data_IF_701315152617
#
_entry.id   IF_701315152617
#
_cell.length_a   1.000
_cell.length_b   1.000
_cell.length_c   1.000
_cell.angle_alpha   90.00
_cell.angle_beta   90.00
_cell.angle_gamma   90.00
#
_symmetry.space_group_name_H-M   'P 1'
#
loop_
_entity.id
_entity.type
_entity.pdbx_description
1 polymer ?
#
# COMPACT_ATOMS: atom_id res chain seq x y z
N UNK A 1 5.93 -13.48 -29.31
CA UNK A 1 5.10 -13.30 -29.66
C UNK A 1 4.33 -12.36 -28.39
N UNK A 2 3.68 -11.20 -28.87
CA UNK A 2 3.57 -9.93 -27.61
C UNK A 2 2.50 -10.47 -27.65
N UNK A 3 2.20 -10.50 -25.52
CA UNK A 3 1.04 -10.55 -24.91
C UNK A 3 0.28 -9.52 -25.62
N UNK A 4 -1.15 -9.85 -25.75
CA UNK A 4 -1.67 -8.50 -25.92
C UNK A 4 -2.15 -7.88 -24.23
N UNK A 5 -1.49 -6.77 -24.23
CA UNK A 5 -1.69 -6.26 -22.96
C UNK A 5 -2.85 -5.53 -22.43
N UNK A 6 -3.87 -5.37 -23.47
CA UNK A 6 -5.11 -4.61 -23.60
C UNK A 6 -6.50 -4.86 -22.22
N UNK A 7 -6.29 -6.45 -21.94
CA UNK A 7 -6.42 -6.91 -20.86
C UNK A 7 -6.36 -6.39 -19.53
N UNK A 8 -5.54 -5.84 -19.58
CA UNK A 8 -4.96 -5.26 -17.85
C UNK A 8 -5.07 -3.80 -18.35
N UNK A 9 -5.19 -3.16 -16.55
CA UNK A 9 -5.21 -1.67 -16.65
C UNK A 9 -3.76 -0.93 -17.58
N UNK A 10 -3.83 0.30 -17.97
CA UNK A 10 -2.63 0.38 -18.88
C UNK A 10 -1.40 1.62 -17.54
N UNK A 11 -0.36 1.59 -18.21
CA UNK A 11 0.67 2.13 -17.19
C UNK A 11 0.07 3.26 -17.15
N UNK A 12 0.32 3.96 -15.80
CA UNK A 12 0.38 5.48 -15.87
C UNK A 12 1.56 6.08 -15.59
N UNK A 13 2.33 7.13 -15.42
CA UNK A 13 3.21 7.81 -14.87
C UNK A 13 3.63 7.04 -13.63
N UNK A 14 5.29 7.19 -14.14
CA UNK A 14 5.69 6.62 -11.86
C UNK A 14 6.88 7.02 -12.14
N UNK A 15 7.48 7.25 -10.86
CA UNK A 15 9.51 7.50 -10.96
C UNK A 15 9.85 5.57 -10.99
N UNK A 16 11.39 5.84 -10.92
CA UNK A 16 11.79 4.84 -11.13
C UNK A 16 12.35 4.06 -9.41
N UNK A 17 12.69 2.55 -9.63
CA UNK A 17 12.38 2.55 -8.05
C UNK A 17 13.49 2.76 -7.80
N UNK A 18 13.39 3.41 -6.34
CA UNK A 18 14.46 3.48 -5.32
C UNK A 18 14.36 2.60 -3.77
N UNK A 19 15.77 2.40 -3.82
CA UNK A 19 16.04 2.00 -2.35
C UNK A 19 15.73 3.18 -1.41
N UNK A 20 14.88 2.46 -0.23
CA UNK A 20 14.51 3.04 0.96
C UNK A 20 15.05 3.09 2.10
N UNK A 21 15.02 1.91 2.31
CA UNK A 21 15.98 1.27 3.43
C UNK A 21 16.46 -0.15 2.94
N UNK A 22 17.51 -0.73 3.30
CA UNK A 22 18.32 -1.83 2.69
C UNK A 22 17.17 -2.85 2.43
N UNK A 23 17.19 -3.38 1.17
CA UNK A 23 16.25 -4.45 0.43
C UNK A 23 14.75 -3.98 0.19
N UNK A 24 14.75 -3.15 0.80
CA UNK A 24 13.52 -2.14 0.83
C UNK A 24 13.13 -1.23 -0.23
N UNK A 25 12.63 -0.90 -1.55
CA UNK A 25 12.23 -0.36 -2.61
C UNK A 25 11.03 0.00 -2.72
N UNK A 26 10.92 1.41 -3.49
CA UNK A 26 9.51 2.10 -2.94
C UNK A 26 9.72 2.35 -5.06
N UNK A 27 8.27 2.42 -5.61
CA UNK A 27 8.05 2.99 -6.78
C UNK A 27 6.90 4.24 -6.42
N UNK A 28 6.68 5.46 -6.93
CA UNK A 28 5.94 6.30 -6.76
C UNK A 28 5.23 6.84 -8.27
N UNK A 29 4.03 6.47 -8.20
CA UNK A 29 3.26 6.76 -9.47
C UNK A 29 2.04 7.54 -9.11
N UNK A 30 1.49 6.94 -10.11
CA UNK A 30 -0.38 7.43 -10.64
C UNK A 30 -1.40 6.44 -10.58
N UNK A 31 -2.32 6.98 -10.33
CA UNK A 31 -3.82 5.88 -10.74
C UNK A 31 -4.61 6.94 -11.00
N UNK A 32 -5.81 5.99 -12.04
CA UNK A 32 -6.55 7.61 -12.47
C UNK A 32 -7.70 6.85 -11.08
N UNK A 33 -8.08 7.89 -10.33
CA UNK A 33 -9.42 7.75 -9.65
C UNK A 33 -10.85 7.93 -9.66
N UNK A 34 -11.30 8.76 -10.94
CA UNK A 34 -12.18 8.71 -11.51
C UNK A 34 -11.69 9.28 -12.93
N UNK A 35 -12.75 9.99 -13.96
CA UNK A 35 -12.39 10.53 -14.91
C UNK A 35 -11.70 12.01 -14.76
N UNK A 36 -11.50 12.54 -14.06
CA UNK A 36 -10.81 14.02 -13.74
C UNK A 36 -9.90 13.92 -13.13
N UNK A 37 -9.00 13.28 -11.39
CA UNK A 37 -8.60 13.31 -10.93
C UNK A 37 -7.77 12.11 -11.06
N UNK A 38 -6.30 12.48 -10.45
CA UNK A 38 -5.15 11.39 -11.02
C UNK A 38 -4.23 11.35 -9.18
N UNK A 39 -4.27 10.13 -8.88
CA UNK A 39 -3.72 10.90 -7.18
C UNK A 39 -2.52 9.66 -7.37
N UNK A 40 -1.62 10.37 -6.42
CA UNK A 40 -0.36 9.09 -6.20
C UNK A 40 -1.07 7.75 -5.68
N UNK A 41 0.05 6.81 -6.59
CA UNK A 41 -0.16 5.63 -5.80
C UNK A 41 1.46 5.21 -5.81
N UNK A 42 1.68 4.24 -4.57
CA UNK A 42 2.94 3.34 -4.52
C UNK A 42 2.88 2.14 -4.45
N UNK A 43 4.24 1.81 -5.00
CA UNK A 43 4.35 -0.29 -4.79
C UNK A 43 5.43 0.21 -3.87
N UNK A 44 5.58 -0.90 -2.62
CA UNK A 44 6.90 -0.97 -2.75
C UNK A 44 7.21 -2.79 -2.56
N UNK A 45 8.45 -2.67 -2.78
CA UNK A 45 9.56 -4.15 -3.30
C UNK A 45 10.55 -4.62 -2.46
N UNK A 46 10.28 -5.87 -1.61
CA UNK A 46 10.87 -6.06 -0.54
C UNK A 46 11.65 -7.05 -1.60
N UNK A 47 12.69 -7.47 -0.74
CA UNK A 47 14.16 -8.24 -1.40
C UNK A 47 13.98 -9.33 -0.44
N UNK A 48 14.39 -10.82 -0.55
CA UNK A 48 15.15 -11.63 0.56
C UNK A 48 15.23 -12.78 -0.41
N UNK A 49 16.63 -12.98 -0.05
CA UNK A 49 17.22 -13.96 -0.80
C UNK A 49 16.89 -14.34 -2.26
N UNK A 50 17.05 -13.45 -2.86
CA UNK A 50 16.89 -13.25 -4.30
C UNK A 50 15.57 -13.02 -5.07
N UNK A 51 14.61 -12.96 -3.98
CA UNK A 51 13.02 -12.70 -4.02
C UNK A 51 12.64 -11.54 -3.79
N UNK A 52 11.72 -11.58 -4.98
CA UNK A 52 10.96 -10.33 -4.29
C UNK A 52 9.30 -9.87 -4.41
N UNK A 53 8.95 -9.83 -3.09
CA UNK A 53 7.44 -9.47 -2.81
C UNK A 53 6.84 -7.90 -3.34
N UNK A 54 5.89 -7.56 -3.99
CA UNK A 54 5.25 -6.67 -4.38
C UNK A 54 4.27 -6.62 -3.54
N UNK A 55 4.23 -5.39 -2.62
CA UNK A 55 3.51 -4.46 -1.91
C UNK A 55 2.61 -3.71 -2.66
N UNK A 56 0.87 -4.28 -2.81
CA UNK A 56 0.21 -3.56 -3.37
C UNK A 56 0.71 -2.39 -4.66
N UNK A 57 1.41 -3.80 -5.32
CA UNK A 57 2.19 -3.41 -6.61
C UNK A 57 1.10 -2.25 -7.68
N UNK A 58 1.72 -1.26 -8.72
CA UNK A 58 1.60 -0.62 -9.49
C UNK A 58 1.82 -1.02 -11.27
N UNK A 59 1.43 -0.71 -12.08
CA UNK A 59 1.68 -1.68 -13.20
C UNK A 59 3.06 -0.79 -13.97
N UNK A 60 4.13 -1.02 -13.86
CA UNK A 60 5.24 -0.62 -14.94
C UNK A 60 5.27 -0.15 -16.28
N UNK A 61 6.04 0.88 -16.78
CA UNK A 61 6.96 0.65 -18.29
C UNK A 61 7.98 -0.39 -17.96
N UNK A 62 8.32 -0.75 -19.51
CA UNK A 62 9.31 -1.27 -19.92
C UNK A 62 10.66 -1.19 -19.07
N UNK A 63 11.02 -0.14 -18.92
CA UNK A 63 12.14 0.51 -18.15
C UNK A 63 12.12 0.28 -16.72
N UNK A 64 10.47 0.16 -16.38
CA UNK A 64 10.52 0.31 -15.01
C UNK A 64 10.52 -1.67 -14.16
N UNK A 65 10.17 -2.58 -15.29
CA UNK A 65 10.24 -3.73 -15.60
C UNK A 65 11.63 -4.57 -15.73
N UNK A 66 12.50 -4.12 -16.62
CA UNK A 66 13.71 -3.97 -16.74
C UNK A 66 14.53 -3.82 -15.09
N UNK A 67 14.00 -2.64 -14.42
CA UNK A 67 15.07 -2.20 -13.75
C UNK A 67 14.36 -3.06 -12.05
N UNK A 68 13.06 -3.55 -12.34
CA UNK A 68 12.69 -4.44 -11.12
C UNK A 68 13.29 -5.81 -11.52
N UNK A 69 12.91 -6.06 -12.31
CA UNK A 69 13.78 -7.61 -12.94
C UNK A 69 15.70 -7.98 -12.64
N UNK A 70 16.26 -6.83 -12.44
CA UNK A 70 17.60 -6.52 -11.77
C UNK A 70 17.96 -6.80 -10.36
N UNK A 71 16.43 -6.84 -9.61
CA UNK A 71 16.74 -6.50 -8.21
C UNK A 71 16.27 -8.07 -7.88
N UNK A 72 15.90 -9.14 -8.45
CA UNK A 72 15.71 -10.17 -8.04
C UNK A 72 14.67 -11.24 -8.47
N UNK A 73 13.96 -12.33 -8.58
CA UNK A 73 12.98 -13.37 -8.68
C UNK A 73 11.53 -12.44 -8.09
N UNK A 74 10.40 -12.09 -9.23
CA UNK A 74 9.54 -12.00 -9.01
C UNK A 74 8.38 -12.41 -8.54
N UNK A 75 8.64 -13.11 -7.26
CA UNK A 75 8.19 -14.34 -6.94
C UNK A 75 6.15 -13.40 -6.12
N UNK A 76 5.90 -12.89 -5.28
CA UNK A 76 5.04 -12.38 -4.97
C UNK A 76 4.38 -11.63 -5.00
N UNK A 77 3.01 -11.14 -4.86
CA UNK A 77 1.86 -9.85 -4.58
C UNK A 77 1.86 -10.33 -2.82
N UNK A 78 1.81 -9.12 -2.20
CA UNK A 78 0.96 -9.22 -0.89
C UNK A 78 0.42 -7.80 -1.03
N UNK A 79 -1.13 -8.35 -1.18
CA UNK A 79 -1.83 -7.01 -0.78
C UNK A 79 -2.65 -7.13 0.56
N UNK A 80 -2.08 -5.58 0.82
CA UNK A 80 -2.57 -5.33 2.26
C UNK A 80 -4.09 -4.85 2.10
N UNK A 81 -4.77 -4.58 1.74
CA UNK A 81 -5.79 -3.77 1.76
C UNK A 81 -6.82 -4.41 0.26
N UNK A 82 -8.35 -4.36 0.47
CA UNK A 82 -9.48 -4.64 -0.60
C UNK A 82 -9.50 -3.66 -1.61
N UNK A 83 -8.79 -2.31 -1.64
CA UNK A 83 -9.07 -1.35 -2.88
C UNK A 83 -8.09 -1.63 -3.62
N UNK A 84 -6.68 -2.33 -3.54
CA UNK A 84 -5.62 -2.33 -4.38
C UNK A 84 -5.27 -3.46 -4.84
N UNK A 85 -6.08 -3.83 -5.49
CA UNK A 85 -5.84 -5.37 -6.45
C UNK A 85 -5.97 -4.90 -8.42
N UNK A 86 -5.71 -3.73 -8.86
CA UNK A 86 -6.04 -3.71 -10.23
C UNK A 86 -4.99 -4.05 -10.64
N UNK A 87 -3.52 -3.97 -10.96
CA UNK A 87 -2.58 -4.56 -11.43
C UNK A 87 -2.07 -6.18 -10.63
N UNK A 88 -2.48 -6.50 -9.88
CA UNK A 88 -2.50 -8.11 -9.62
C UNK A 88 -2.32 -8.23 -10.95
N UNK A 89 -3.39 -8.62 -11.35
CA UNK A 89 -3.51 -9.71 -12.48
C UNK A 89 -2.51 -9.60 -13.54
N UNK A 90 -2.02 -8.68 -14.11
CA UNK A 90 -0.58 -8.24 -14.61
C UNK A 90 0.61 -9.40 -14.23
N UNK A 91 0.71 -8.72 -12.73
CA UNK A 91 1.89 -9.72 -12.03
C UNK A 91 2.04 -11.08 -12.37
N UNK A 92 0.24 -11.33 -12.13
CA UNK A 92 0.50 -13.24 -11.99
C UNK A 92 0.54 -13.68 -13.43
N UNK A 93 -0.26 -12.61 -14.53
CA UNK A 93 0.13 -13.83 -15.54
C UNK A 93 1.63 -13.24 -16.15
N UNK A 94 2.04 -12.52 -16.01
CA UNK A 94 3.76 -11.89 -17.01
C UNK A 94 4.61 -12.75 -15.70
N UNK A 95 4.86 -13.08 -14.52
CA UNK A 95 5.50 -13.63 -13.82
C UNK A 95 5.05 -14.87 -13.25
N UNK A 96 4.00 -15.46 -13.14
CA UNK A 96 3.36 -16.54 -12.51
C UNK A 96 3.41 -16.27 -11.07
N UNK A 97 3.30 -15.03 -10.50
CA UNK A 97 3.45 -14.69 -9.21
C UNK A 97 2.16 -14.94 -8.37
N UNK A 98 2.69 -15.83 -7.20
CA UNK A 98 0.95 -15.86 -6.11
C UNK A 98 0.85 -14.38 -5.34
N UNK A 99 -0.42 -14.75 -5.26
CA UNK A 99 -1.41 -13.60 -4.69
C UNK A 99 -1.33 -14.42 -3.53
N UNK A 100 -0.68 -13.33 -2.08
CA UNK A 100 -1.18 -13.01 -0.91
C UNK A 100 -2.14 -12.48 -0.06
N UNK A 101 -2.91 -12.50 0.35
CA UNK A 101 -3.96 -11.15 0.67
C UNK A 101 -4.84 -12.19 1.88
N UNK A 102 -5.32 -11.49 2.96
CA UNK A 102 -6.21 -11.58 4.12
C UNK A 102 -7.74 -12.22 3.50
N UNK A 103 -7.93 -12.03 2.45
CA UNK A 103 -9.55 -12.54 1.83
C UNK A 103 -9.34 -12.00 0.50
N UNK A 104 -10.68 -12.12 -0.30
CA UNK A 104 -11.17 -11.88 -1.57
C UNK A 104 -11.62 -10.25 -1.39
N UNK A 105 -11.53 -9.52 -2.31
CA UNK A 105 -11.54 -7.89 -2.43
C UNK A 105 -12.78 -8.03 -3.11
N UNK A 106 -14.04 -7.15 -2.31
CA UNK A 106 -15.69 -7.20 -3.21
C UNK A 106 -14.87 -6.25 -4.34
N UNK A 107 -13.90 -4.99 -4.31
CA UNK A 107 -13.70 -4.54 -5.35
C UNK A 107 -12.97 -4.87 -6.21
N UNK A 108 -12.04 -5.88 -6.17
CA UNK A 108 -11.02 -7.35 -7.21
C UNK A 108 -11.05 -8.43 -6.80
N UNK A 109 -12.53 -9.09 -7.38
CA UNK A 109 -12.69 -10.26 -6.66
C UNK A 109 -12.27 -11.38 -7.66
N UNK A 110 -11.68 -11.18 -8.02
CA UNK A 110 -9.95 -11.90 -9.06
C UNK A 110 -9.65 -10.97 -9.33
N UNK A 111 -7.90 -11.84 -9.39
CA UNK A 111 -7.98 -13.08 -9.28
C UNK A 111 -7.81 -12.90 -7.70
N UNK A 112 -8.63 -14.59 -7.09
CA UNK A 112 -8.54 -14.88 -5.83
C UNK A 112 -6.98 -15.09 -5.14
N UNK A 113 -6.79 -14.59 -3.59
CA UNK A 113 -5.46 -15.44 -3.04
C UNK A 113 -5.11 -16.51 -3.37
N UNK A 114 -4.36 -16.89 -3.75
CA UNK A 114 -3.49 -18.12 -3.60
C UNK A 114 -2.92 -18.48 -2.07
N UNK A 115 -2.46 -18.05 -1.38
CA UNK A 115 -2.52 -17.68 0.16
C UNK A 115 -3.28 -16.87 0.55
N UNK A 116 -4.21 -17.31 1.64
CA UNK A 116 -4.66 -16.59 2.99
C UNK A 116 -3.87 -16.21 3.83
N UNK A 117 -3.44 -15.20 4.45
CA UNK A 117 -2.27 -14.55 5.22
C UNK A 117 -3.37 -14.00 6.61
N UNK A 118 -2.93 -14.18 7.67
CA UNK A 118 -3.52 -13.40 9.02
C UNK A 118 -2.62 -13.07 9.81
N UNK A 119 -2.68 -12.52 10.99
CA UNK A 119 -1.57 -12.10 12.14
C UNK A 119 -0.16 -13.26 12.77
N UNK A 120 -0.89 -14.22 12.52
CA UNK A 120 -0.06 -15.62 12.67
C UNK A 120 0.44 -15.84 11.26
N UNK A 121 0.03 -15.13 10.53
CA UNK A 121 1.00 -16.14 9.12
C UNK A 121 2.55 -15.83 9.05
N UNK A 122 3.56 -17.07 9.03
CA UNK A 122 4.76 -16.31 8.42
C UNK A 122 5.08 -16.03 7.10
N UNK A 123 5.61 -14.70 7.00
CA UNK A 123 6.01 -14.15 5.71
C UNK A 123 7.26 -14.69 4.99
N UNK A 124 7.73 -14.67 3.76
CA UNK A 124 9.22 -14.85 3.58
C UNK A 124 10.63 -14.15 3.73
N UNK A 125 9.82 -12.70 4.32
CA UNK A 125 11.07 -12.42 4.93
C UNK A 125 10.41 -11.82 6.76
N UNK A 126 11.99 -12.81 7.51
CA UNK A 126 12.05 -12.71 8.83
C UNK A 126 11.76 -11.93 10.06
N UNK A 127 12.50 -10.34 9.34
CA UNK A 127 12.46 -9.50 10.20
C UNK A 127 11.04 -8.44 9.81
N UNK A 128 10.19 -8.76 9.83
CA UNK A 128 8.45 -8.66 9.42
C UNK A 128 7.31 -8.93 10.30
N UNK A 129 6.38 -8.11 10.44
CA UNK A 129 5.29 -8.46 11.65
C UNK A 129 3.97 -7.56 10.85
N UNK A 130 3.19 -8.63 10.58
CA UNK A 130 1.66 -8.42 9.72
C UNK A 130 0.75 -8.37 10.83
N UNK A 131 0.18 -7.00 10.96
CA UNK A 131 -0.99 -6.17 11.73
C UNK A 131 -2.03 -6.41 11.13
N UNK A 132 -3.02 -7.62 11.35
CA UNK A 132 -4.59 -6.93 11.01
C UNK A 132 -5.09 -6.23 11.50
N UNK A 133 -5.80 -5.56 10.87
CA UNK A 133 -7.06 -4.84 11.74
C UNK A 133 -8.22 -5.61 11.80
N UNK A 134 -8.98 -5.60 12.63
CA UNK A 134 -10.03 -6.24 13.40
C UNK A 134 -11.29 -5.48 13.32
N UNK A 135 -12.64 -6.62 13.67
CA UNK A 135 -13.72 -5.53 13.47
C UNK A 135 -14.25 -4.37 12.50
N UNK A 136 -13.46 -4.77 11.42
CA UNK A 136 -14.12 -3.93 9.93
C UNK A 136 -15.31 -5.10 8.94
N UNK A 137 -15.85 -4.17 7.94
CA UNK A 137 -16.09 -4.32 7.21
C UNK A 137 -15.53 -5.38 6.16
N UNK A 138 -14.58 -5.33 5.84
CA UNK A 138 -13.77 -6.14 4.68
C UNK A 138 -11.83 -6.10 5.23
N UNK A 139 -11.11 -7.23 4.98
CA UNK A 139 -10.19 -7.06 5.85
C UNK A 139 -8.82 -5.93 5.25
N UNK A 140 -8.19 -5.63 6.43
CA UNK A 140 -6.77 -4.56 6.11
C UNK A 140 -5.97 -5.25 6.86
N UNK A 141 -4.48 -5.03 6.34
CA UNK A 141 -3.94 -5.12 6.93
C UNK A 141 -2.56 -4.19 6.83
N UNK A 142 -1.61 -3.87 7.78
CA UNK A 142 -0.40 -3.04 7.93
C UNK A 142 0.85 -4.24 8.15
N UNK A 143 2.23 -3.98 7.63
CA UNK A 143 3.19 -4.87 7.42
C UNK A 143 4.05 -3.74 8.35
N UNK A 144 4.68 -4.25 8.80
CA UNK A 144 5.86 -3.92 9.86
C UNK A 144 6.99 -4.65 9.40
N UNK A 145 8.09 -4.16 8.71
CA UNK A 145 9.53 -4.06 8.29
C UNK A 145 10.51 -3.54 9.66
N UNK A 146 11.05 -4.47 10.74
CA UNK A 146 11.84 -4.27 11.52
C UNK A 146 13.34 -4.10 11.25
N UNK A 147 13.58 -3.03 9.99
CA UNK A 147 14.63 -2.18 9.63
C UNK A 147 14.78 -0.92 9.67
N UNK A 148 16.70 -0.03 9.93
CA UNK A 148 16.80 0.87 10.28
C UNK A 148 15.28 1.64 11.29
N UNK A 149 15.16 1.09 12.06
CA UNK A 149 14.29 1.54 13.39
C UNK A 149 12.65 1.44 12.82
N UNK A 150 12.01 0.64 12.22
CA UNK A 150 10.77 -0.21 11.52
C UNK A 150 10.42 1.08 10.58
N UNK A 151 9.71 0.14 9.28
CA UNK A 151 9.17 0.96 8.16
C UNK A 151 7.79 -0.16 7.96
N UNK A 152 6.91 0.73 8.55
CA UNK A 152 5.42 0.58 8.45
C UNK A 152 4.85 0.76 7.42
N UNK A 153 4.74 -0.60 6.68
CA UNK A 153 3.88 -0.28 5.22
C UNK A 153 2.32 -0.48 5.02
N UNK A 154 1.48 0.13 4.83
CA UNK A 154 -0.04 0.40 4.94
C UNK A 154 -0.71 0.57 3.88
N UNK A 155 -1.78 0.44 3.54
CA UNK A 155 -2.80 0.47 2.45
C UNK A 155 -3.77 1.72 2.49
N UNK A 156 -4.82 2.32 2.85
CA UNK A 156 -6.02 3.15 2.59
C UNK A 156 -5.81 3.44 3.72
N UNK A 157 -6.05 2.98 4.77
CA UNK A 157 -6.24 2.94 6.94
C UNK A 157 -5.29 4.47 7.06
N UNK A 158 -3.97 4.50 6.79
CA UNK A 158 -3.45 5.42 7.21
C UNK A 158 -2.32 6.39 5.87
N UNK A 159 -2.30 7.40 5.82
CA UNK A 159 -1.40 7.62 4.63
C UNK A 159 -1.30 8.94 4.69
N UNK A 160 0.09 9.31 4.32
CA UNK A 160 0.91 10.55 4.44
C UNK A 160 1.33 11.00 3.26
N UNK A 161 0.86 12.47 3.48
CA UNK A 161 1.26 13.55 2.04
C UNK A 161 1.73 14.79 2.63
N UNK A 162 3.16 14.60 2.30
CA UNK A 162 4.40 15.78 2.17
C UNK A 162 4.25 16.55 1.42
N UNK A 163 3.95 16.10 0.06
CA UNK A 163 3.53 17.18 -0.93
C UNK A 163 2.26 15.64 -1.81
N UNK A 164 2.10 16.61 -3.11
CA UNK A 164 0.73 16.38 -4.14
C UNK A 164 1.75 15.80 -5.34
N UNK A 165 2.80 15.17 -5.24
CA UNK A 165 3.67 14.87 -6.68
C UNK A 165 2.96 14.13 -7.07
N UNK A 166 2.69 13.53 -8.51
CA UNK A 166 1.93 12.36 -8.92
C UNK A 166 0.48 12.83 -9.17
N UNK A 167 -0.51 13.65 -8.38
CA UNK A 167 -1.36 13.93 -8.21
C UNK A 167 -1.50 14.91 -9.39
N UNK A 168 -2.61 14.74 -10.54
CA UNK A 168 -2.80 16.57 -11.42
C UNK A 168 -3.47 17.25 -10.84
N UNK A 169 -3.73 18.52 -11.44
CA UNK A 169 -3.72 20.12 -10.71
C UNK A 169 -5.24 19.72 -9.82
N UNK A 170 -6.06 19.14 -10.73
CA UNK A 170 -7.82 19.11 -10.11
C UNK A 170 -7.43 18.82 -8.34
N UNK A 171 -6.36 17.21 -8.38
CA UNK A 171 -6.73 16.12 -7.43
C UNK A 171 -5.40 17.48 -5.95
N UNK A 172 -4.81 17.73 -6.80
CA UNK A 172 -4.04 18.96 -5.79
C UNK A 172 -4.71 20.09 -5.13
N UNK A 173 -5.84 20.87 -5.80
CA UNK A 173 -6.65 21.73 -5.48
C UNK A 173 -7.83 20.97 -4.20
N UNK A 174 -8.31 20.02 -4.47
CA UNK A 174 -9.63 19.29 -4.36
C UNK A 174 -8.75 18.64 -2.61
N UNK A 175 -7.86 17.74 -3.03
CA UNK A 175 -7.68 16.91 -1.73
C UNK A 175 -7.70 17.38 -0.34
N UNK A 176 -7.13 18.49 -0.33
CA UNK A 176 -6.86 19.15 1.10
C UNK A 176 -8.49 19.51 1.78
N UNK A 177 -9.38 19.93 1.24
CA UNK A 177 -10.80 19.96 1.08
C UNK A 177 -11.90 18.52 1.92
N UNK A 178 -11.56 17.78 0.99
CA UNK A 178 -12.19 16.11 1.30
C UNK A 178 -11.68 15.91 2.04
N UNK A 179 -10.40 16.31 3.08
CA UNK A 179 -9.81 15.49 4.02
C UNK A 179 -8.58 14.76 4.02
N UNK A 180 -7.62 15.14 3.03
CA UNK A 180 -5.95 15.02 2.67
C UNK A 180 -5.20 15.82 2.42
N UNK A 181 -5.46 16.47 3.10
CA UNK A 181 -4.67 17.38 3.46
C UNK A 181 -2.88 17.05 3.69
N UNK A 182 -2.02 18.13 3.36
CA UNK A 182 -0.54 17.70 3.45
C UNK A 182 0.54 17.39 4.75
N UNK A 183 -0.68 15.83 5.46
CA UNK A 183 0.05 15.51 6.78
C UNK A 183 -0.29 14.15 6.57
N UNK A 184 0.22 13.28 7.72
CA UNK A 184 -0.43 12.27 7.99
C UNK A 184 -2.23 12.10 8.60
N UNK A 185 -2.84 11.32 7.99
CA UNK A 185 -3.97 11.24 7.92
C UNK A 185 -4.80 9.84 8.24
N UNK A 186 -5.35 9.29 9.29
CA UNK A 186 -6.28 8.01 9.08
C UNK A 186 -6.87 8.13 7.89
N UNK A 187 -7.31 7.23 6.61
CA UNK A 187 -7.83 7.71 5.39
C UNK A 187 -9.19 8.06 5.72
N UNK A 188 -10.04 9.24 5.36
CA UNK A 188 -11.18 9.46 5.87
C UNK A 188 -12.34 9.02 4.76
N UNK A 189 -12.32 8.15 3.54
CA UNK A 189 -12.93 7.32 2.92
C UNK A 189 -12.94 6.12 3.57
N UNK A 190 -11.56 5.68 3.26
CA UNK A 190 -11.20 4.13 4.23
C UNK A 190 -12.24 4.13 5.57
N UNK A 191 -12.22 5.04 6.47
CA UNK A 191 -12.59 5.26 7.68
C UNK A 191 -14.34 4.77 7.71
N UNK A 192 -15.12 5.59 6.50
CA UNK A 192 -16.42 6.10 6.75
C UNK A 192 -16.69 4.35 6.06
N UNK A 193 -15.46 3.72 4.98
CA UNK A 193 -16.20 2.68 4.07
C UNK A 193 -16.05 1.03 5.26
N UNK A 194 -15.13 1.34 6.06
CA UNK A 194 -14.60 0.22 6.59
C UNK A 194 -15.31 -0.18 8.13
N UNK A 195 -15.38 1.17 8.39
CA UNK A 195 -16.12 0.98 10.14
C UNK A 195 -17.66 0.65 10.06
N UNK A 196 -17.91 -0.47 10.60
CA UNK A 196 -19.42 -1.17 10.87
C UNK A 196 -20.29 -0.33 11.27
N UNK A 197 -21.49 -0.70 11.09
CA UNK A 197 -22.66 1.19 11.73
C UNK A 197 -22.40 0.68 13.14
N UNK A 198 -22.36 1.95 13.57
CA UNK A 198 -22.34 2.38 15.13
C UNK A 198 -21.28 1.25 15.89
N UNK A 199 -19.89 1.14 14.86
CA UNK A 199 -18.64 0.66 15.96
C UNK A 199 -17.97 2.14 15.56
N UNK A 200 -16.72 1.83 16.50
CA UNK A 200 -15.69 2.37 16.16
C UNK A 200 -14.22 1.96 15.99
N UNK A 201 -13.31 2.27 15.32
CA UNK A 201 -12.05 1.14 15.19
C UNK A 201 -10.95 2.32 15.46
N UNK A 202 -11.33 3.00 16.67
CA UNK A 202 -9.92 3.61 17.42
C UNK A 202 -8.64 2.83 18.22
N UNK A 203 -9.83 1.61 18.17
CA UNK A 203 -9.17 0.46 19.47
C UNK A 203 -8.02 0.02 18.52
N UNK A 204 -8.53 -0.03 17.47
CA UNK A 204 -7.44 -1.05 16.32
C UNK A 204 -6.37 0.00 15.93
N UNK A 205 -6.08 1.54 15.90
CA UNK A 205 -5.31 2.13 15.67
C UNK A 205 -4.40 2.50 17.24
N UNK A 206 -4.86 2.73 17.55
CA UNK A 206 -3.84 2.58 19.34
C UNK A 206 -3.67 1.21 19.49
N UNK A 207 -4.24 0.29 19.30
CA UNK A 207 -3.25 -1.32 19.38
C UNK A 207 -1.97 -1.21 18.25
N UNK A 208 -2.60 -0.85 16.70
CA UNK A 208 -1.73 -0.12 15.81
C UNK A 208 -0.28 0.44 16.50
N UNK A 209 -0.59 1.59 17.06
CA UNK A 209 0.69 2.43 18.14
C UNK A 209 1.54 1.49 18.84
N UNK A 210 1.28 0.47 19.21
CA UNK A 210 1.77 -0.58 19.82
C UNK A 210 2.96 -0.67 19.60
N UNK A 211 3.02 -0.79 18.11
CA UNK A 211 4.16 -0.75 17.17
C UNK A 211 5.23 0.06 17.26
N UNK A 212 6.45 -0.34 17.17
CA UNK A 212 7.62 0.51 16.73
C UNK A 212 8.03 0.43 15.32
N UNK A 213 7.63 2.14 15.13
CA UNK A 213 8.13 2.29 13.43
C UNK A 213 8.45 3.98 13.82
N UNK A 214 9.63 4.06 13.14
CA UNK A 214 10.16 5.40 12.90
C UNK A 214 9.83 5.94 11.27
N UNK A 215 9.43 4.69 10.27
CA UNK A 215 8.87 5.28 9.02
C UNK A 215 8.03 4.65 8.02
N UNK A 216 6.87 5.74 7.72
CA UNK A 216 5.36 5.14 7.27
C UNK A 216 5.86 5.14 5.47
N UNK A 217 5.34 4.12 4.60
CA UNK A 217 5.34 4.06 3.27
C UNK A 217 3.99 3.39 3.14
N UNK A 218 2.80 4.24 2.75
CA UNK A 218 1.29 4.27 2.28
C UNK A 218 1.39 4.17 0.81
N UNK A 219 0.00 3.46 0.79
CA UNK A 219 -0.63 3.13 -0.97
C UNK A 219 -0.55 4.25 -1.62
N UNK A 220 -0.28 5.57 -0.64
CA UNK A 220 -1.02 6.88 -1.58
C UNK A 220 -0.20 7.96 -0.62
N UNK A 221 0.36 8.87 -1.44
CA UNK A 221 1.14 10.08 -0.76
C UNK A 221 2.54 9.95 -1.00
N UNK A 222 3.73 10.18 0.37
CA UNK A 222 4.51 10.41 0.12
C UNK A 222 5.18 9.56 1.40
N UNK A 223 6.55 8.89 1.31
CA UNK A 223 7.58 8.63 2.07
C UNK A 223 7.36 9.54 3.34
N UNK A 224 7.35 9.17 4.62
CA UNK A 224 7.47 9.54 5.78
C UNK A 224 8.68 9.29 6.49
N UNK A 225 9.95 9.65 6.19
CA UNK A 225 11.28 9.01 6.43
C UNK A 225 11.75 9.02 8.19
N UNK A 226 10.98 9.47 8.99
CA UNK A 226 11.34 10.03 10.42
C UNK A 226 10.11 10.51 10.76
N UNK A 227 9.88 10.06 12.13
CA UNK A 227 8.75 10.58 13.20
C UNK A 227 7.58 9.70 12.89
N UNK A 228 7.77 9.05 11.95
CA UNK A 228 6.24 8.32 11.67
C UNK A 228 5.38 7.98 12.49
N UNK A 229 5.00 7.37 14.04
CA UNK A 229 5.13 6.99 14.96
C UNK A 229 4.27 8.19 15.54
N UNK A 230 4.94 9.29 16.18
CA UNK A 230 4.01 10.12 16.26
C UNK A 230 2.93 11.08 15.32
N UNK A 231 3.41 11.09 14.37
CA UNK A 231 3.03 11.85 12.99
C UNK A 231 1.56 10.95 13.22
N UNK A 232 1.52 9.50 13.13
CA UNK A 232 0.51 8.59 13.01
C UNK A 232 -0.24 8.80 14.29
N UNK A 233 0.13 8.74 15.66
CA UNK A 233 -0.68 9.01 16.98
C UNK A 233 -1.14 10.57 16.49
N UNK A 234 -0.96 11.52 16.08
CA UNK A 234 -1.21 12.38 16.17
C UNK A 234 -2.62 12.84 14.81
N UNK A 235 -2.74 12.14 13.81
CA UNK A 235 -3.61 11.66 12.98
C UNK A 235 -4.85 10.84 13.67
N UNK A 236 -4.32 9.53 14.66
CA UNK A 236 -5.27 8.85 15.34
C UNK A 236 -6.30 9.81 15.86
N UNK A 237 -5.76 10.59 16.86
CA UNK A 237 -5.98 11.82 18.23
C UNK A 237 -7.09 12.45 17.07
N UNK A 238 -6.86 13.10 15.94
CA UNK A 238 -7.38 14.01 14.99
C UNK A 238 -8.47 13.18 14.64
N UNK A 239 -8.29 11.93 14.09
CA UNK A 239 -9.74 11.54 13.27
C UNK A 239 -10.63 10.96 14.37
N UNK A 240 -10.69 10.53 15.83
CA UNK A 240 -11.51 10.02 16.93
C UNK A 240 -11.57 11.29 18.03
N UNK A 241 -11.20 12.28 17.44
CA UNK A 241 -11.93 13.22 18.46
C UNK A 241 -13.33 13.91 18.22
N UNK A 242 -13.92 13.34 19.29
CA UNK A 242 -15.69 13.31 19.26
C UNK A 242 -15.49 14.91 19.56
#
# INVERSE_FOLDING_TARGET
MQKDDSAFAPVYPHDSIEEIIPDVFMVRGTIRMNRLMRITRNMAVIRHDGELTLVNPIRLDEAGEAQLSTLGEITRILRLGPMHGIDDPYYIDRWATELWAQEESRAYPEPKPDRRISAASTLPFPDSLLFCFEGMTQKESALLIDREGGLLLTCDSIQHYGDYRHNNWLARTVMPFIGFPKTTVVGPIWLKIMTPEGASLESEFRRLLELDFRQLLSAHGSLLADSAHASVEAAVDRAFRG
#
